data_IF_898225110017
#
_entry.id   IF_898225110017
#
_cell.length_a   1.000
_cell.length_b   1.000
_cell.length_c   1.000
_cell.angle_alpha   90.00
_cell.angle_beta   90.00
_cell.angle_gamma   90.00
#
_symmetry.space_group_name_H-M   'P 1'
#
loop_
_entity.id
_entity.type
_entity.pdbx_description
1 polymer ?
#
# COMPACT_ATOMS: atom_id res chain seq x y z
N UNK A 1 -13.16 -8.50 -0.60
CA UNK A 1 -12.61 -7.88 -1.74
C UNK A 1 -11.07 -8.56 -1.92
N UNK A 2 -10.90 -9.16 -2.95
CA UNK A 2 -9.82 -9.55 -3.67
C UNK A 2 -8.72 -8.58 -4.14
N UNK A 3 -7.56 -8.73 -3.98
CA UNK A 3 -6.68 -8.06 -4.19
C UNK A 3 -5.67 -8.60 -5.42
N UNK A 4 -5.26 -7.88 -6.52
CA UNK A 4 -4.49 -8.66 -6.96
C UNK A 4 -3.23 -7.82 -7.50
N UNK A 5 -1.93 -8.38 -8.37
CA UNK A 5 -0.97 -7.14 -8.53
C UNK A 5 -0.59 -7.45 -10.35
N UNK A 6 -0.16 -6.47 -10.56
CA UNK A 6 0.33 -6.21 -12.08
C UNK A 6 2.17 -7.22 -12.00
N UNK A 7 2.26 -7.72 -13.05
CA UNK A 7 3.21 -8.66 -13.38
C UNK A 7 4.88 -7.84 -12.86
N UNK A 8 4.77 -6.46 -12.72
CA UNK A 8 6.39 -5.49 -12.71
C UNK A 8 6.31 -5.11 -11.04
N UNK A 9 5.08 -5.28 -10.21
CA UNK A 9 5.26 -4.79 -8.86
C UNK A 9 6.45 -5.66 -7.84
N UNK A 10 6.86 -6.68 -8.39
CA UNK A 10 8.23 -7.11 -7.62
C UNK A 10 9.36 -7.87 -7.93
N UNK A 11 9.96 -7.12 -8.19
CA UNK A 11 11.03 -6.53 -9.25
C UNK A 11 12.06 -6.42 -8.23
N UNK A 12 12.20 -6.01 -7.08
CA UNK A 12 13.26 -5.82 -5.75
C UNK A 12 12.70 -6.12 -4.88
N UNK A 13 13.93 -6.05 -3.46
CA UNK A 13 13.47 -6.95 -2.44
C UNK A 13 12.68 -6.14 -1.73
N UNK A 14 12.65 -4.20 -1.67
CA UNK A 14 12.10 -3.09 -1.09
C UNK A 14 10.70 -3.13 -1.68
N UNK A 15 10.53 -3.40 -3.29
CA UNK A 15 9.29 -3.43 -4.12
C UNK A 15 8.46 -4.36 -3.22
N UNK A 16 8.85 -5.48 -3.02
CA UNK A 16 8.09 -6.80 -2.49
C UNK A 16 7.92 -6.33 -1.33
N UNK A 17 8.55 -5.65 -0.30
CA UNK A 17 7.77 -4.99 0.74
C UNK A 17 6.64 -4.02 1.00
N UNK A 18 6.94 -3.41 0.25
CA UNK A 18 5.97 -2.59 -0.48
C UNK A 18 5.18 -2.72 -0.66
N UNK A 19 4.54 -3.97 -1.53
CA UNK A 19 3.69 -4.81 -2.33
C UNK A 19 2.99 -5.22 -0.99
N UNK A 20 3.80 -5.91 -0.23
CA UNK A 20 3.59 -6.61 0.73
C UNK A 20 2.44 -5.88 2.05
N UNK A 21 2.91 -4.41 2.66
CA UNK A 21 2.58 -3.81 2.87
C UNK A 21 1.54 -3.01 2.67
N UNK A 22 1.69 -2.40 1.12
CA UNK A 22 0.51 -1.91 0.48
C UNK A 22 -0.93 -3.27 0.47
N UNK A 23 -0.69 -4.54 0.53
CA UNK A 23 -1.65 -5.65 0.71
C UNK A 23 -2.17 -5.13 1.47
N UNK A 24 -1.63 -5.51 3.04
CA UNK A 24 -1.92 -5.40 4.74
C UNK A 24 -2.45 -4.10 4.51
N UNK A 25 -2.14 -3.06 4.13
CA UNK A 25 -3.08 -2.18 4.77
C UNK A 25 -4.58 -2.19 3.88
N UNK A 26 -4.56 -2.90 2.53
CA UNK A 26 -5.78 -3.21 1.51
C UNK A 26 -7.06 -4.03 2.19
N UNK A 27 -6.16 -5.07 2.85
CA UNK A 27 -6.96 -6.31 3.76
C UNK A 27 -7.31 -5.56 4.87
N UNK A 28 -6.84 -4.91 5.78
CA UNK A 28 -6.66 -4.45 6.81
C UNK A 28 -6.08 -5.28 8.16
N UNK A 29 -5.21 -6.15 7.47
CA UNK A 29 -4.18 -6.92 8.36
C UNK A 29 -3.06 -6.03 9.15
N UNK A 30 -3.46 -5.69 10.43
CA UNK A 30 -3.00 -4.65 11.68
C UNK A 30 -2.06 -5.24 11.92
N UNK A 31 -1.77 -6.65 11.84
CA UNK A 31 -0.72 -7.28 12.75
C UNK A 31 0.70 -7.60 11.52
N UNK A 32 0.12 -7.54 10.35
CA UNK A 32 0.97 -7.72 9.38
C UNK A 32 1.73 -5.71 9.19
N UNK A 33 0.78 -4.94 8.78
CA UNK A 33 1.00 -3.40 9.09
C UNK A 33 1.75 -3.09 10.18
N UNK A 34 1.24 -3.16 11.54
CA UNK A 34 2.00 -3.05 12.60
C UNK A 34 3.68 -3.88 13.02
N UNK A 35 3.83 -4.69 11.92
CA UNK A 35 5.13 -5.64 12.39
C UNK A 35 6.12 -4.16 11.11
N UNK A 36 5.93 -3.72 10.35
CA UNK A 36 6.85 -2.94 9.38
C UNK A 36 6.22 -1.23 9.72
N UNK A 37 5.28 -0.69 10.60
CA UNK A 37 5.42 0.69 10.43
C UNK A 37 5.02 0.63 11.84
N UNK A 38 5.95 1.80 11.98
CA UNK A 38 6.17 2.16 13.72
C UNK A 38 4.70 3.25 14.52
N UNK A 39 4.38 3.44 13.75
CA UNK A 39 3.25 4.41 13.89
C UNK A 39 1.95 3.43 13.92
N UNK A 40 2.22 1.95 13.56
CA UNK A 40 0.65 1.41 13.54
C UNK A 40 -0.67 1.51 12.41
N UNK A 41 -0.87 0.74 12.16
CA UNK A 41 -2.15 0.65 11.64
C UNK A 41 -3.32 1.87 12.17
N UNK A 42 -3.51 1.83 13.16
CA UNK A 42 -4.51 2.35 13.73
C UNK A 42 -4.19 4.31 13.51
N UNK A 43 -2.94 4.59 13.25
CA UNK A 43 -2.79 5.97 12.88
C UNK A 43 -2.82 6.18 11.29
N UNK A 44 -3.22 5.60 10.73
CA UNK A 44 -3.60 5.86 9.09
C UNK A 44 -4.83 6.15 9.27
N UNK A 45 -5.13 7.10 7.78
CA UNK A 45 -6.34 7.26 7.54
C UNK A 45 -6.34 6.62 6.32
N UNK A 46 -7.53 6.17 5.94
CA UNK A 46 -7.61 5.49 4.99
C UNK A 46 -9.28 5.15 4.21
N UNK A 47 -9.19 4.73 3.50
CA UNK A 47 -11.01 5.31 2.64
C UNK A 47 -11.40 4.09 2.66
N UNK A 48 -13.36 4.57 2.82
CA UNK A 48 -14.03 3.30 3.07
C UNK A 48 -14.06 2.51 1.68
N UNK A 49 -13.68 1.51 1.36
CA UNK A 49 -13.75 0.45 0.04
C UNK A 49 -15.15 -0.76 0.62
N UNK A 50 -15.83 0.24 1.12
CA UNK A 50 -17.26 -0.82 0.92
C UNK A 50 -17.76 -1.44 -0.39
N UNK A 51 -18.08 -2.68 -0.58
CA UNK A 51 -18.52 -2.68 -2.21
C UNK A 51 -17.86 -3.20 -3.27
N UNK A 52 -16.12 -3.11 -2.74
CA UNK A 52 -15.12 -3.24 -3.73
C UNK A 52 -14.69 -4.76 -3.68
N UNK A 53 -15.30 -5.11 -5.05
CA UNK A 53 -14.73 -6.19 -5.59
C UNK A 53 -13.24 -6.65 -5.32
N UNK A 54 -12.60 -6.16 -5.95
CA UNK A 54 -11.18 -6.29 -6.63
C UNK A 54 -10.57 -4.89 -6.86
N UNK A 55 -9.46 -5.01 -5.84
CA UNK A 55 -8.07 -3.99 -5.82
C UNK A 55 -6.73 -4.36 -6.99
N UNK A 56 -6.68 -3.84 -7.93
CA UNK A 56 -5.12 -3.92 -8.16
C UNK A 56 -3.99 -3.20 -7.86
N UNK A 57 -2.91 -3.75 -7.81
CA UNK A 57 -1.85 -3.17 -6.85
C UNK A 57 -0.96 -3.31 -8.21
N UNK A 58 -1.37 -1.58 -9.18
CA UNK A 58 -0.81 -1.35 -10.80
C UNK A 58 0.80 -1.22 -10.23
N UNK A 59 1.45 -0.82 -9.29
CA UNK A 59 2.98 -0.23 -8.91
C UNK A 59 3.17 -0.42 -7.92
N UNK A 60 4.33 -0.67 -7.42
CA UNK A 60 5.13 -0.75 -5.93
C UNK A 60 6.49 -0.94 -6.24
N UNK A 61 7.28 0.73 -5.73
CA UNK A 61 8.24 1.17 -6.16
C UNK A 61 9.22 1.79 -4.87
N UNK A 62 10.98 1.54 -4.86
CA UNK A 62 11.45 2.26 -3.52
C UNK A 62 12.17 2.59 -4.52
N UNK A 63 12.82 3.42 -3.99
CA UNK A 63 14.10 4.17 -3.78
C UNK A 63 14.81 4.72 -2.48
N UNK A 64 16.41 4.70 -2.32
CA UNK A 64 16.50 5.21 -1.23
C UNK A 64 15.74 5.14 0.15
N UNK A 65 15.18 6.12 0.59
CA UNK A 65 14.17 6.41 1.78
C UNK A 65 12.78 6.25 1.21
N UNK A 66 12.55 6.63 0.00
CA UNK A 66 11.36 6.54 -0.33
C UNK A 66 10.76 5.39 -1.08
N UNK A 67 9.36 4.62 -1.05
CA UNK A 67 8.17 3.89 -1.49
C UNK A 67 7.48 4.47 -1.64
N UNK A 68 6.78 4.06 -3.45
CA UNK A 68 5.30 4.28 -3.49
C UNK A 68 4.40 3.07 -4.07
N UNK A 69 3.21 3.25 -4.12
CA UNK A 69 2.03 1.94 -4.53
C UNK A 69 1.11 2.96 -5.12
N UNK A 70 0.61 2.12 -5.72
CA UNK A 70 -0.28 3.11 -7.20
C UNK A 70 -1.28 1.59 -6.73
N UNK A 71 -2.72 1.90 -6.22
CA UNK A 71 -3.40 0.94 -6.30
C UNK A 71 -5.02 1.52 -7.24
N UNK A 72 -5.77 0.40 -8.24
CA UNK A 72 -6.56 1.03 -8.86
C UNK A 72 -8.11 0.00 -8.56
N UNK A 73 -9.18 0.69 -8.78
CA UNK A 73 -10.29 -0.32 -8.28
C UNK A 73 -11.49 0.58 -9.42
N UNK A 74 -12.47 -0.18 -9.26
CA UNK A 74 -13.96 0.35 -9.86
C UNK A 74 -14.97 0.67 -8.75
N UNK A 75 -15.44 1.53 -8.81
CA UNK A 75 -16.73 2.11 -7.77
C UNK A 75 -17.75 2.37 -8.91
N UNK A 76 -19.02 2.01 -8.95
CA UNK A 76 -20.03 2.55 -9.83
C UNK A 76 -19.29 2.63 -11.07
N UNK A 77 -18.98 1.62 -11.81
CA UNK A 77 -18.63 1.49 -13.02
C UNK A 77 -17.35 3.06 -13.42
N UNK A 78 -16.78 3.78 -12.21
CA UNK A 78 -15.59 4.39 -12.31
C UNK A 78 -14.52 4.00 -11.93
N UNK A 79 -13.41 3.92 -12.80
CA UNK A 79 -11.79 3.77 -12.02
C UNK A 79 -11.52 4.79 -10.93
N UNK A 80 -11.30 4.30 -9.92
CA UNK A 80 -10.75 5.43 -9.20
C UNK A 80 -9.55 4.61 -8.29
N UNK A 81 -8.53 5.67 -7.77
CA UNK A 81 -7.16 4.92 -7.58
C UNK A 81 -6.84 5.85 -5.70
N UNK A 82 -6.15 4.57 -5.01
CA UNK A 82 -5.48 4.90 -4.19
C UNK A 82 -4.26 5.21 -4.17
N UNK A 83 -3.39 6.04 -3.68
CA UNK A 83 -2.16 6.49 -3.48
C UNK A 83 -1.52 5.88 -2.77
N UNK A 84 -0.23 5.60 -2.06
CA UNK A 84 0.11 4.88 -0.66
C UNK A 84 2.11 5.75 -1.19
N UNK A 85 2.18 6.90 -0.22
CA UNK A 85 3.90 7.00 -0.66
C UNK A 85 4.36 6.30 1.04
N UNK A 86 5.88 6.36 1.29
CA UNK A 86 6.18 5.21 2.30
C UNK A 86 7.69 5.97 2.64
N UNK A 87 7.78 6.36 3.99
CA UNK A 87 8.84 6.74 4.28
C UNK A 87 9.77 5.41 5.30
N UNK A 88 10.85 5.15 4.80
CA UNK A 88 11.80 4.52 5.32
C UNK A 88 12.15 4.75 6.86
N UNK A 89 12.61 4.01 7.79
CA UNK A 89 13.09 5.09 9.14
C UNK A 89 14.75 4.98 8.50
N UNK A 90 15.07 4.35 7.85
CA UNK A 90 16.44 4.04 7.38
C UNK A 90 16.53 3.38 5.89
N UNK A 91 18.08 3.72 5.57
CA UNK A 91 18.12 3.38 3.67
C UNK A 91 17.96 1.60 4.08
N UNK A 92 18.62 0.82 5.27
CA UNK A 92 18.76 -0.21 5.48
C UNK A 92 17.60 -1.42 6.49
N UNK A 93 16.38 -0.15 6.87
CA UNK A 93 15.54 -0.25 7.69
C UNK A 93 14.55 -1.19 6.93
N UNK A 94 14.04 -2.53 7.66
CA UNK A 94 12.58 -2.66 6.85
C UNK A 94 11.31 -1.93 7.59
N UNK A 95 11.61 -1.14 8.01
CA UNK A 95 10.24 -0.64 9.21
C UNK A 95 10.30 0.96 8.32
N UNK A 96 8.57 1.34 8.01
CA UNK A 96 7.89 2.44 7.91
C UNK A 96 8.23 3.31 9.03
N UNK A 97 8.76 4.29 8.78
CA UNK A 97 8.54 5.89 9.54
C UNK A 97 7.34 6.73 9.50
N UNK A 98 7.31 6.60 7.98
CA UNK A 98 6.02 7.43 7.56
C UNK A 98 4.95 6.62 6.19
N UNK A 99 3.61 6.45 6.53
CA UNK A 99 2.52 5.76 5.36
C UNK A 99 1.55 6.98 5.25
N UNK A 100 1.55 7.90 3.96
CA UNK A 100 0.44 8.24 3.56
C UNK A 100 -0.31 8.01 2.53
N UNK A 101 -1.99 7.51 2.78
CA UNK A 101 -2.91 7.20 2.05
C UNK A 101 -3.60 8.44 1.46
N UNK A 102 -3.41 8.10 0.03
CA UNK A 102 -4.05 9.48 -0.92
C UNK A 102 -5.37 8.91 -1.89
N UNK A 103 -6.38 9.10 -1.41
CA UNK A 103 -7.78 9.29 -2.32
C UNK A 103 -9.04 9.79 -2.71
N UNK A 104 -9.48 9.51 -3.93
CA UNK A 104 -9.75 10.68 -4.31
C UNK A 104 -11.25 10.08 -3.97
N UNK A 105 -12.00 11.12 -3.20
CA UNK A 105 -13.32 10.48 -2.62
C UNK A 105 -14.52 10.97 -3.61
#
# INVERSE_FOLDING_TARGET
>A
MKIVHQVNCNNAPKNKMVTKVTEAILKRDQDVVNEYYLNQFDSLTYPELNNIDEITIVSALSHGKSASSLCEYYNQNKKKYIGMFFEFNTFKAQKFKEIIIIHNE
#
